data_IF_564969858331
#
_entry.id   IF_564969858331
#
_cell.length_a   1.000
_cell.length_b   1.000
_cell.length_c   1.000
_cell.angle_alpha   90.00
_cell.angle_beta   90.00
_cell.angle_gamma   90.00
#
_symmetry.space_group_name_H-M   'P 1'
#
loop_
_entity.id
_entity.type
_entity.pdbx_description
1 polymer ?
#
# COMPACT_ATOMS: atom_id res chain seq x y z
N UNK A 1 -19.87 36.21 -11.96
CA UNK A 1 -19.20 35.18 -13.03
C UNK A 1 -18.77 34.14 -11.83
N UNK A 2 -19.10 32.47 -12.15
CA UNK A 2 -18.70 31.45 -11.31
C UNK A 2 -17.29 31.52 -11.99
N UNK A 3 -16.39 31.40 -10.88
CA UNK A 3 -14.97 30.57 -11.07
C UNK A 3 -14.86 29.49 -10.47
N UNK A 4 -14.99 28.59 -11.60
CA UNK A 4 -14.97 27.19 -11.70
C UNK A 4 -13.69 26.51 -11.26
N UNK A 5 -13.45 25.69 -10.73
CA UNK A 5 -12.33 24.16 -10.60
C UNK A 5 -11.23 24.78 -10.89
N UNK A 6 -10.34 23.90 -10.00
CA UNK A 6 -8.79 23.13 -10.39
C UNK A 6 -8.55 22.73 -9.54
N UNK A 7 -8.44 21.96 -8.40
CA UNK A 7 -7.71 20.56 -8.47
C UNK A 7 -5.94 20.47 -8.18
N UNK A 8 -6.18 20.47 -6.94
CA UNK A 8 -5.37 19.67 -6.22
C UNK A 8 -5.64 18.63 -5.73
N UNK A 9 -5.25 17.53 -6.50
CA UNK A 9 -5.36 15.97 -6.12
C UNK A 9 -4.27 16.14 -5.25
N UNK A 10 -4.69 16.43 -3.81
CA UNK A 10 -4.02 15.64 -2.96
C UNK A 10 -3.37 14.31 -3.38
N UNK A 11 -2.40 13.96 -4.37
CA UNK A 11 -1.96 12.59 -4.47
C UNK A 11 -1.16 12.41 -3.80
N UNK A 12 -1.80 10.71 -3.63
CA UNK A 12 -1.43 10.52 -1.66
C UNK A 12 0.21 10.44 -2.12
N UNK A 13 0.78 10.99 -0.55
CA UNK A 13 2.66 10.57 -1.15
C UNK A 13 3.26 9.46 -1.59
N UNK A 14 3.93 9.60 -2.27
CA UNK A 14 4.78 8.63 -3.64
C UNK A 14 5.69 7.61 -1.84
N UNK A 15 4.70 6.34 -2.44
CA UNK A 15 5.28 5.35 -1.67
C UNK A 15 6.41 4.92 -1.93
N UNK A 16 8.09 4.76 -1.26
CA UNK A 16 8.82 4.07 -1.65
C UNK A 16 8.87 2.95 -0.99
N UNK A 17 8.46 1.86 -1.88
CA UNK A 17 8.64 0.53 -1.53
C UNK A 17 9.56 0.05 -1.25
N UNK A 18 11.14 0.72 -0.86
CA UNK A 18 12.30 -0.21 -0.13
C UNK A 18 12.41 0.19 0.78
N UNK A 19 11.61 1.75 1.57
CA UNK A 19 11.41 1.97 2.74
C UNK A 19 10.74 0.65 3.93
N UNK A 20 9.88 -0.32 3.16
CA UNK A 20 9.30 -1.54 3.96
C UNK A 20 10.14 -2.24 3.82
N UNK A 21 11.20 -3.13 3.23
CA UNK A 21 11.99 -4.03 3.36
C UNK A 21 12.61 -4.06 4.66
N UNK A 22 12.18 -4.67 5.82
CA UNK A 22 12.96 -5.17 6.94
C UNK A 22 12.20 -5.03 7.93
N UNK A 23 11.10 -4.19 7.48
CA UNK A 23 9.77 -3.48 8.57
C UNK A 23 8.82 -4.57 8.79
N UNK A 24 8.46 -4.68 10.48
CA UNK A 24 7.42 -5.03 10.86
C UNK A 24 6.30 -5.15 10.21
N UNK A 25 5.66 -6.37 9.48
CA UNK A 25 4.47 -6.49 8.79
C UNK A 25 2.97 -5.59 8.96
N UNK A 26 2.84 -5.86 10.19
CA UNK A 26 1.83 -4.99 10.99
C UNK A 26 1.59 -3.33 11.11
N UNK A 27 3.06 -2.90 10.83
CA UNK A 27 3.11 -1.16 11.00
C UNK A 27 3.26 -1.01 9.73
N UNK A 28 3.69 -1.81 8.41
CA UNK A 28 3.43 -1.51 6.91
C UNK A 28 1.95 -1.62 7.00
N UNK A 29 1.40 -2.53 7.18
CA UNK A 29 -0.45 -3.13 6.74
C UNK A 29 -1.09 -1.89 7.46
N UNK A 30 -0.82 -1.45 8.86
CA UNK A 30 -1.14 -0.04 9.11
C UNK A 30 -1.30 1.01 8.06
N UNK A 31 0.21 1.33 7.82
CA UNK A 31 0.57 2.84 6.80
C UNK A 31 -0.55 2.52 5.71
N UNK A 32 -0.40 1.19 4.90
CA UNK A 32 -0.79 1.17 3.82
C UNK A 32 -2.62 1.61 3.81
N UNK A 33 -2.93 0.82 5.19
CA UNK A 33 -4.78 1.63 5.21
C UNK A 33 -5.14 2.66 5.86
N UNK A 34 -3.54 3.26 6.45
CA UNK A 34 -4.07 4.76 6.61
C UNK A 34 -3.87 5.75 5.12
N UNK A 35 -2.96 4.59 4.25
CA UNK A 35 -3.02 5.22 2.72
C UNK A 35 -4.01 5.50 1.99
N UNK A 36 -5.06 4.94 2.65
CA UNK A 36 -6.43 4.32 1.89
C UNK A 36 -6.24 3.21 0.90
N UNK A 37 -5.51 1.98 1.38
CA UNK A 37 -5.40 0.91 0.60
C UNK A 37 -6.16 -0.35 1.23
N UNK A 38 -6.57 -1.55 1.24
CA UNK A 38 -7.47 -2.82 1.57
C UNK A 38 -6.26 -3.75 1.52
N UNK A 39 -5.78 -4.10 2.73
CA UNK A 39 -4.81 -5.19 2.68
C UNK A 39 -5.69 -6.51 2.75
N UNK A 40 -4.85 -7.75 2.33
CA UNK A 40 -5.59 -9.06 2.42
C UNK A 40 -4.75 -9.90 2.33
N UNK A 41 -4.53 -11.10 3.47
CA UNK A 41 -3.64 -11.86 4.43
C UNK A 41 -4.11 -12.77 3.07
N UNK A 42 -3.03 -13.49 2.36
CA UNK A 42 -2.91 -14.76 1.80
C UNK A 42 -1.39 -16.16 2.78
N UNK A 43 -2.41 -16.62 3.28
CA UNK A 43 -1.11 -17.82 4.51
C UNK A 43 -0.56 -18.26 3.65
N UNK A 44 -1.21 -18.92 2.44
CA UNK A 44 -0.09 -19.99 1.83
C UNK A 44 1.26 -19.37 1.21
N UNK A 45 1.17 -17.82 0.95
CA UNK A 45 2.35 -17.51 -0.07
C UNK A 45 3.17 -16.32 0.87
N UNK A 46 2.83 -16.11 2.36
CA UNK A 46 2.96 -14.94 3.04
C UNK A 46 2.87 -14.05 2.03
N UNK A 47 1.89 -13.66 1.81
CA UNK A 47 1.82 -12.34 0.83
C UNK A 47 0.80 -12.18 1.41
N UNK A 48 0.92 -10.64 1.40
CA UNK A 48 -0.26 -9.61 1.37
C UNK A 48 -0.49 -8.42 0.65
N UNK A 49 -1.95 -8.73 0.03
CA UNK A 49 -2.40 -7.95 -1.14
C UNK A 49 -2.72 -6.64 -0.62
N UNK A 50 -1.95 -5.65 -1.01
CA UNK A 50 -2.75 -4.09 -0.86
C UNK A 50 -3.45 -3.71 -1.90
N UNK A 51 -4.51 -3.62 -2.17
CA UNK A 51 -5.74 -2.71 -3.20
C UNK A 51 -5.99 -1.48 -2.60
N UNK A 52 -5.72 -0.13 -3.29
CA UNK A 52 -6.36 0.75 -3.30
C UNK A 52 -8.12 0.43 -2.84
N UNK A 53 -8.12 1.45 -1.99
CA UNK A 53 -10.00 2.12 -2.05
C UNK A 53 -10.22 2.75 -3.47
N UNK A 54 -11.77 2.38 -3.61
CA UNK A 54 -12.28 3.34 -4.91
C UNK A 54 -11.82 4.93 -4.75
N UNK A 55 -12.05 5.10 -3.46
CA UNK A 55 -12.11 6.92 -3.23
C UNK A 55 -10.49 7.29 -3.35
N UNK A 56 -9.50 6.91 -3.81
CA UNK A 56 -8.16 6.45 -4.43
C UNK A 56 -8.02 5.91 -5.82
N UNK A 57 -8.58 6.41 -6.89
CA UNK A 57 -8.59 6.05 -7.88
C UNK A 57 -6.84 6.77 -8.61
N UNK A 58 -6.29 5.84 -9.39
CA UNK A 58 -5.04 5.42 -10.08
C UNK A 58 -4.12 5.12 -9.10
N UNK A 59 -4.03 4.58 -7.80
CA UNK A 59 -3.03 3.95 -7.05
C UNK A 59 -3.22 2.79 -6.93
N UNK A 60 -2.01 1.82 -7.54
CA UNK A 60 -1.72 0.45 -8.11
C UNK A 60 -1.48 -0.64 -7.02
N UNK A 61 -2.08 -1.75 -7.19
CA UNK A 61 -2.04 -2.95 -6.10
C UNK A 61 -0.40 -3.41 -5.52
N UNK A 62 -0.24 -3.74 -4.42
CA UNK A 62 0.53 -3.70 -3.97
C UNK A 62 0.71 -5.45 -3.16
N UNK A 63 2.02 -5.84 -3.58
CA UNK A 63 2.44 -7.19 -3.40
C UNK A 63 3.16 -7.26 -1.65
N UNK A 64 2.79 -7.40 -1.01
CA UNK A 64 3.91 -7.46 0.39
C UNK A 64 4.69 -9.07 0.50
N UNK A 65 5.63 -9.07 0.23
CA UNK A 65 5.78 -10.74 0.51
C UNK A 65 6.51 -10.62 2.23
N UNK A 66 6.07 -11.60 3.01
CA UNK A 66 6.60 -11.61 4.37
C UNK A 66 7.48 -12.78 4.64
N UNK A 67 8.24 -12.47 5.56
CA UNK A 67 9.24 -13.28 6.14
C UNK A 67 8.71 -13.72 7.67
N UNK A 68 8.41 -15.25 7.49
CA UNK A 68 7.32 -15.12 8.83
C UNK A 68 7.80 -15.53 9.92
N UNK A 69 8.97 -16.24 9.70
CA UNK A 69 9.82 -16.30 10.88
C UNK A 69 10.07 -15.22 12.31
N UNK A 70 10.50 -14.07 11.37
CA UNK A 70 10.81 -12.62 11.60
C UNK A 70 9.63 -11.51 12.03
N UNK A 71 8.52 -11.79 11.31
CA UNK A 71 7.02 -11.06 11.10
C UNK A 71 7.76 -9.85 10.78
N UNK A 72 8.67 -9.57 9.76
CA UNK A 72 9.36 -8.76 8.76
C UNK A 72 8.78 -8.74 6.89
N UNK A 73 8.57 -7.48 6.63
CA UNK A 73 8.43 -7.49 5.34
C UNK A 73 9.94 -8.00 4.51
N UNK A 74 10.35 -8.89 3.83
CA UNK A 74 11.04 -8.92 2.69
C UNK A 74 11.04 -8.22 1.69
N UNK A 75 10.13 -8.15 0.93
CA UNK A 75 9.62 -7.34 -0.40
C UNK A 75 8.55 -6.82 -0.33
N UNK A 76 8.49 -5.57 -1.21
CA UNK A 76 7.18 -5.30 -1.46
C UNK A 76 7.41 -4.39 -3.15
N UNK A 77 6.19 -4.85 -3.80
CA UNK A 77 6.13 -4.83 -5.79
C UNK A 77 4.50 -4.31 -5.41
N UNK A 78 5.06 -3.14 -6.80
CA UNK A 78 3.72 -3.15 -7.41
C UNK A 78 3.59 -3.76 -8.75
N UNK A 79 2.12 -4.26 -8.84
CA UNK A 79 1.42 -4.89 -9.58
C UNK A 79 0.44 -4.31 -10.32
N UNK A 80 0.10 -3.88 -11.77
CA UNK A 80 -1.30 -3.74 -12.47
C UNK A 80 -1.77 -5.02 -12.79
#
# INVERSE_FOLDING_TARGET
>A
MQNQQYQQSAGLPEINLNEYSGRNVDDVVNELEALGYRTQIFDANLLIRAQPLPQVPNEETLHIYVNKDRNTVQQITRKY
#
